data_IF_479960721399
#
_entry.id   IF_479960721399
#
_cell.length_a   1.000
_cell.length_b   1.000
_cell.length_c   1.000
_cell.angle_alpha   90.00
_cell.angle_beta   90.00
_cell.angle_gamma   90.00
#
_symmetry.space_group_name_H-M   'P 1'
#
loop_
_entity.id
_entity.type
_entity.pdbx_description
1 polymer ?
#
# COMPACT_ATOMS: atom_id res chain seq x y z
N UNK A 1 -28.79 24.64 -3.43
CA UNK A 1 -28.55 23.33 -3.65
C UNK A 1 -27.20 22.22 -3.81
N UNK A 2 -26.37 23.26 -4.08
CA UNK A 2 -25.04 23.21 -4.37
C UNK A 2 -24.14 22.66 -3.52
N UNK A 3 -24.33 23.31 -1.92
CA UNK A 3 -23.47 22.97 -0.89
C UNK A 3 -23.56 21.93 -0.38
N UNK A 4 -24.45 21.13 -0.34
CA UNK A 4 -24.92 19.43 0.07
C UNK A 4 -24.34 18.52 -1.04
N UNK A 5 -24.67 18.26 -1.97
CA UNK A 5 -23.83 18.25 -2.92
C UNK A 5 -22.24 17.89 -3.06
N UNK A 6 -21.44 19.36 -3.19
CA UNK A 6 -20.01 19.51 -2.55
C UNK A 6 -19.76 18.98 -1.09
N UNK A 7 -20.54 18.74 -0.65
CA UNK A 7 -20.20 18.08 1.10
C UNK A 7 -20.01 16.69 0.42
N UNK A 8 -21.11 15.65 0.03
CA UNK A 8 -21.31 14.73 -0.30
C UNK A 8 -20.16 14.48 -1.57
N UNK A 9 -20.22 14.86 -1.83
CA UNK A 9 -18.43 14.97 -3.01
C UNK A 9 -17.51 14.54 -2.23
N UNK A 10 -17.55 15.77 -1.54
CA UNK A 10 -16.18 15.98 -0.41
C UNK A 10 -15.88 14.55 0.85
N UNK A 11 -17.06 14.34 1.00
CA UNK A 11 -17.34 13.17 2.05
C UNK A 11 -17.09 11.96 1.49
N UNK A 12 -17.26 11.55 -0.17
CA UNK A 12 -17.11 10.69 -1.08
C UNK A 12 -15.36 10.41 -1.21
N UNK A 13 -14.55 11.56 -1.80
CA UNK A 13 -13.40 11.67 -1.88
C UNK A 13 -12.59 10.86 -0.54
N UNK A 14 -13.35 11.75 0.28
CA UNK A 14 -12.58 11.93 1.68
C UNK A 14 -12.34 9.95 2.28
N UNK A 15 -13.55 9.31 2.35
CA UNK A 15 -13.54 7.86 2.22
C UNK A 15 -12.44 7.03 1.19
N UNK A 16 -12.59 7.49 0.19
CA UNK A 16 -11.32 6.74 -1.01
C UNK A 16 -10.05 7.26 -0.64
N UNK A 17 -9.51 7.91 -0.22
CA UNK A 17 -8.65 8.71 0.07
C UNK A 17 -7.88 7.95 1.21
N UNK A 18 -8.94 7.52 2.16
CA UNK A 18 -8.29 7.16 3.52
C UNK A 18 -7.83 5.16 3.37
N UNK A 19 -7.42 5.07 2.18
CA UNK A 19 -6.95 3.58 1.69
C UNK A 19 -5.39 3.41 2.35
N UNK A 20 -4.96 2.80 3.21
CA UNK A 20 -3.70 2.85 3.39
C UNK A 20 -3.19 0.99 2.58
N UNK A 21 -2.95 1.27 1.45
CA UNK A 21 -2.02 0.29 0.79
C UNK A 21 -0.79 -0.16 1.47
N UNK A 22 -0.60 -1.09 1.66
CA UNK A 22 0.55 -2.20 1.89
C UNK A 22 0.75 -2.79 1.15
N UNK A 23 1.87 -3.44 1.20
CA UNK A 23 2.15 -4.51 -0.23
C UNK A 23 1.28 -5.62 0.84
N UNK A 24 1.17 -6.52 -0.25
CA UNK A 24 0.55 -7.75 0.35
C UNK A 24 2.05 -8.75 0.37
N UNK A 25 2.51 -9.39 1.18
CA UNK A 25 3.50 -10.59 0.96
C UNK A 25 2.87 -11.76 0.31
N UNK A 26 3.72 -12.51 -0.78
CA UNK A 26 3.04 -13.63 -1.54
C UNK A 26 3.87 -14.76 -1.40
N UNK A 27 3.21 -15.75 -1.40
CA UNK A 27 3.57 -16.76 -0.91
C UNK A 27 4.57 -17.55 -1.66
N UNK A 28 5.43 -18.01 -1.72
CA UNK A 28 6.16 -18.93 -2.54
C UNK A 28 5.82 -18.97 -4.24
N UNK A 29 5.02 -19.99 -4.16
CA UNK A 29 4.00 -20.55 -5.02
C UNK A 29 3.36 -19.52 -6.19
N UNK A 30 2.94 -18.37 -5.33
CA UNK A 30 2.16 -17.04 -5.88
C UNK A 30 3.29 -16.24 -6.65
N UNK A 31 4.27 -15.93 -5.89
CA UNK A 31 5.18 -15.45 -6.51
C UNK A 31 5.82 -16.38 -7.77
N UNK A 32 5.98 -17.49 -7.81
CA UNK A 32 6.73 -18.43 -8.71
C UNK A 32 5.90 -18.28 -9.97
N UNK A 33 4.62 -17.95 -10.23
CA UNK A 33 3.73 -17.78 -11.03
C UNK A 33 3.85 -16.46 -11.85
N UNK A 34 4.14 -15.14 -11.01
CA UNK A 34 4.87 -14.13 -11.90
C UNK A 34 6.09 -13.71 -11.84
N UNK A 35 6.31 -13.02 -13.29
CA UNK A 35 7.39 -12.35 -13.21
C UNK A 35 7.89 -11.14 -12.49
N UNK A 36 8.71 -10.58 -11.74
CA UNK A 36 8.76 -9.95 -11.00
C UNK A 36 8.99 -8.25 -11.95
N UNK A 37 8.46 -7.70 -11.72
CA UNK A 37 8.65 -5.94 -12.73
C UNK A 37 10.31 -5.45 -12.16
N UNK A 38 10.13 -5.67 -10.72
CA UNK A 38 11.47 -5.08 -10.03
C UNK A 38 12.28 -5.63 -8.63
N UNK A 39 13.13 -5.82 -8.56
CA UNK A 39 13.84 -6.48 -7.48
C UNK A 39 14.20 -4.94 -6.17
N UNK A 40 13.46 -5.38 -5.37
CA UNK A 40 13.89 -4.14 -3.93
C UNK A 40 14.60 -5.20 -3.24
N UNK A 41 15.94 -4.33 -2.79
CA UNK A 41 17.06 -4.71 -1.51
C UNK A 41 16.99 -3.50 -1.05
N UNK A 42 16.62 -4.22 0.78
CA UNK A 42 16.73 -3.24 1.68
C UNK A 42 17.81 -3.40 2.65
N UNK A 43 18.67 -2.37 2.98
CA UNK A 43 19.59 -2.71 4.18
C UNK A 43 19.39 -1.98 5.21
N UNK A 44 19.44 -1.95 5.87
CA UNK A 44 19.35 -1.29 7.45
C UNK A 44 19.40 -1.72 8.70
N UNK A 45 19.13 -0.75 10.25
CA UNK A 45 19.40 -1.48 11.12
C UNK A 45 17.39 -1.70 11.58
N UNK A 46 17.09 -3.11 11.70
CA UNK A 46 15.69 -3.16 12.06
C UNK A 46 15.61 -4.42 13.29
N UNK A 47 14.19 -4.18 13.98
CA UNK A 47 14.39 -4.56 15.24
C UNK A 47 13.78 -6.26 15.41
N UNK A 48 13.15 -6.18 14.15
CA UNK A 48 12.19 -7.30 13.56
C UNK A 48 11.85 -7.32 12.46
N UNK A 49 11.43 -8.68 11.86
CA UNK A 49 12.00 -8.81 10.47
C UNK A 49 10.81 -7.91 9.45
N UNK A 50 9.18 -8.32 10.14
CA UNK A 50 8.02 -7.30 9.83
C UNK A 50 8.85 -6.02 9.50
N UNK A 51 9.96 -5.34 10.45
CA UNK A 51 9.60 -3.95 10.51
C UNK A 51 10.49 -3.58 8.74
N UNK A 52 11.21 -4.58 8.21
CA UNK A 52 11.98 -3.86 6.94
C UNK A 52 10.53 -4.38 5.45
N UNK A 53 9.48 -5.13 6.12
CA UNK A 53 8.48 -5.07 4.99
C UNK A 53 7.51 -3.93 5.45
N UNK A 54 7.14 -3.14 6.23
CA UNK A 54 6.17 -1.94 6.67
C UNK A 54 6.85 -0.71 6.08
N UNK A 55 8.05 -0.66 5.93
CA UNK A 55 8.69 0.48 5.10
C UNK A 55 7.82 1.24 3.39
N UNK A 56 7.67 2.14 2.85
CA UNK A 56 7.60 2.39 1.86
C UNK A 56 8.77 2.80 0.76
N UNK A 57 8.47 1.56 0.35
CA UNK A 57 9.46 1.28 -0.38
C UNK A 57 9.19 2.28 -2.30
N UNK A 58 10.47 3.11 -2.40
CA UNK A 58 10.07 4.05 -3.87
C UNK A 58 9.20 3.05 -5.33
#
# INVERSE_FOLDING_TARGET
MKLKNSLLASALLATTALSAHAATELTPEQAAALKPYDRVVVTGRFNAIGDAGAGRFP
#
